data_IF_816763508269
#
_entry.id   IF_816763508269
#
_cell.length_a   1.000
_cell.length_b   1.000
_cell.length_c   1.000
_cell.angle_alpha   90.00
_cell.angle_beta   90.00
_cell.angle_gamma   90.00
#
_symmetry.space_group_name_H-M   'P 1'
#
loop_
_entity.id
_entity.type
_entity.pdbx_description
1 polymer ?
#
# COMPACT_ATOMS: atom_id res chain seq x y z
N UNK A 1 12.97 10.40 11.44
CA UNK A 1 13.18 10.28 9.73
C UNK A 1 11.34 10.50 8.77
N UNK A 2 11.88 11.37 8.16
CA UNK A 2 10.95 11.54 7.09
C UNK A 2 10.77 10.84 5.95
N UNK A 3 9.60 10.26 5.42
CA UNK A 3 8.87 9.49 4.32
C UNK A 3 7.75 10.39 3.62
N UNK A 4 7.81 10.81 2.19
CA UNK A 4 6.55 10.90 1.06
C UNK A 4 6.37 9.97 0.23
N UNK A 5 5.31 9.95 0.47
CA UNK A 5 4.11 8.68 -0.12
C UNK A 5 3.51 9.08 -1.03
N UNK A 6 3.82 9.11 -2.25
CA UNK A 6 3.43 9.12 -3.70
C UNK A 6 2.35 8.57 -3.83
N UNK A 7 1.38 8.91 -3.92
CA UNK A 7 -0.46 7.82 -4.42
C UNK A 7 -0.24 7.55 -6.08
N UNK A 8 -0.77 6.49 -6.15
CA UNK A 8 -0.74 5.45 -7.36
C UNK A 8 -1.15 6.75 -8.70
N UNK A 9 -1.02 6.77 -9.76
CA UNK A 9 -0.98 7.68 -10.03
C UNK A 9 -2.83 7.24 -10.71
N UNK A 10 -3.63 6.20 -10.90
CA UNK A 10 -4.64 5.77 -11.24
C UNK A 10 -5.98 6.57 -9.79
N UNK A 11 -5.20 7.30 -8.61
CA UNK A 11 -5.70 7.93 -7.64
C UNK A 11 -6.18 9.14 -7.95
N UNK A 12 -5.28 9.95 -8.75
CA UNK A 12 -4.76 11.22 -8.84
C UNK A 12 -5.75 11.91 -10.01
N UNK A 13 -6.04 10.76 -11.11
CA UNK A 13 -7.03 11.51 -11.46
C UNK A 13 -8.74 11.22 -11.36
N UNK A 14 -8.57 10.27 -10.22
CA UNK A 14 -10.35 10.29 -9.45
C UNK A 14 -10.49 11.77 -9.25
N UNK A 15 -12.17 11.62 -9.28
CA UNK A 15 -13.25 12.80 -9.22
C UNK A 15 -12.30 13.25 -7.38
N UNK A 16 -12.24 15.22 -7.52
CA UNK A 16 -11.88 15.18 -6.04
C UNK A 16 -12.50 14.77 -4.72
N UNK A 17 -14.08 14.21 -4.68
CA UNK A 17 -14.38 13.53 -3.54
C UNK A 17 -13.93 12.39 -3.29
N UNK A 18 -14.17 11.26 -4.44
CA UNK A 18 -12.92 10.35 -4.30
C UNK A 18 -11.80 10.62 -4.00
N UNK A 19 -11.19 10.67 -4.73
CA UNK A 19 -9.44 11.50 -4.53
C UNK A 19 -9.58 11.14 -2.99
N UNK A 20 -10.10 12.29 -1.81
CA UNK A 20 -9.70 12.64 -0.59
C UNK A 20 -10.47 11.28 0.35
N UNK A 21 -11.49 10.65 -0.46
CA UNK A 21 -11.87 9.39 0.30
C UNK A 21 -10.86 8.51 0.28
N UNK A 22 -9.76 8.30 -1.03
CA UNK A 22 -8.77 6.94 -1.39
C UNK A 22 -7.42 7.28 -0.30
N UNK A 23 -7.48 8.82 -0.52
CA UNK A 23 -6.42 9.16 0.30
C UNK A 23 -6.49 9.16 1.72
N UNK A 24 -7.53 9.17 2.33
CA UNK A 24 -8.19 9.02 4.40
C UNK A 24 -7.90 7.78 4.31
N UNK A 25 -8.78 7.04 3.37
CA UNK A 25 -8.68 4.84 3.92
C UNK A 25 -6.33 4.88 3.77
N UNK A 26 -5.82 5.16 2.94
CA UNK A 26 -5.01 4.69 2.53
C UNK A 26 -3.53 5.14 3.94
N UNK A 27 -4.66 6.73 4.61
CA UNK A 27 -3.60 6.65 5.25
C UNK A 27 -3.69 6.22 7.06
N UNK A 28 -5.29 5.56 6.72
CA UNK A 28 -5.90 4.86 7.66
C UNK A 28 -5.06 3.08 7.45
N UNK A 29 -4.59 3.06 6.65
CA UNK A 29 -3.92 1.46 5.97
C UNK A 29 -2.40 1.93 6.44
N UNK A 30 -2.04 2.87 5.92
CA UNK A 30 -0.58 3.12 6.49
C UNK A 30 -0.05 3.03 8.41
N UNK A 31 -1.26 3.73 8.94
CA UNK A 31 -1.31 3.73 10.24
C UNK A 31 -1.61 2.58 10.87
N UNK A 32 -2.11 1.68 10.70
CA UNK A 32 -2.47 -0.10 11.08
C UNK A 32 -1.47 -0.73 10.75
N UNK A 33 -0.98 -0.82 9.57
CA UNK A 33 0.66 -1.45 9.65
C UNK A 33 1.58 -1.13 10.01
N UNK A 34 1.79 0.18 10.09
CA UNK A 34 3.30 0.80 10.50
C UNK A 34 2.75 1.11 12.40
N UNK A 35 1.83 0.92 12.90
CA UNK A 35 1.73 0.55 14.54
C UNK A 35 2.32 -0.74 15.44
N UNK A 36 2.34 -1.67 14.43
CA UNK A 36 3.60 -2.95 15.05
C UNK A 36 5.06 -2.48 14.73
N UNK A 37 5.24 -1.36 14.61
CA UNK A 37 6.64 -0.85 14.74
C UNK A 37 7.20 0.23 15.52
N UNK A 38 6.34 1.31 15.30
CA UNK A 38 6.30 2.35 16.03
C UNK A 38 5.13 2.83 16.10
N UNK A 39 4.81 2.99 17.76
CA UNK A 39 3.72 3.76 18.34
C UNK A 39 3.40 4.82 18.07
N UNK A 40 4.16 5.49 17.84
CA UNK A 40 4.06 7.35 17.97
C UNK A 40 4.34 7.75 16.80
N UNK A 41 4.36 7.11 15.77
CA UNK A 41 4.49 7.35 14.32
C UNK A 41 3.26 8.63 13.83
N UNK A 42 3.48 9.62 13.40
CA UNK A 42 2.90 10.69 12.71
C UNK A 42 2.63 10.40 11.24
N UNK A 43 1.23 9.94 10.89
CA UNK A 43 0.69 9.90 9.47
C UNK A 43 -0.05 11.09 9.28
N UNK A 44 0.16 12.19 8.68
CA UNK A 44 0.07 13.26 7.60
C UNK A 44 -0.61 13.15 6.42
N UNK A 45 -1.93 13.33 6.05
CA UNK A 45 -2.66 13.35 4.71
C UNK A 45 -2.58 14.83 4.30
N UNK A 46 -1.42 14.59 3.15
CA UNK A 46 -1.68 16.25 2.09
C UNK A 46 -2.68 15.83 1.15
N UNK A 47 -2.77 17.13 0.55
CA UNK A 47 -3.64 17.01 -0.86
C UNK A 47 -2.66 16.32 -1.64
N UNK A 48 -1.61 15.71 -2.12
CA UNK A 48 -1.28 14.89 -2.98
C UNK A 48 -0.35 13.92 -2.94
N UNK A 49 -0.14 14.01 -1.36
CA UNK A 49 1.34 12.59 -0.98
C UNK A 49 0.54 12.99 0.46
N UNK A 50 1.02 11.63 1.24
CA UNK A 50 1.20 11.52 2.64
C UNK A 50 2.52 11.61 3.53
N UNK A 51 2.43 12.07 4.25
CA UNK A 51 3.28 11.84 5.38
C UNK A 51 4.12 11.26 6.21
N UNK A 52 4.81 10.54 6.52
CA UNK A 52 5.25 9.56 7.65
C UNK A 52 5.99 10.16 8.24
N UNK A 53 6.03 10.36 9.56
CA UNK A 53 7.31 10.66 10.41
C UNK A 53 7.36 9.79 11.45
N UNK A 54 8.51 8.89 11.70
CA UNK A 54 8.88 8.32 12.98
C UNK A 54 10.15 8.67 13.59
N UNK A 55 10.09 8.52 14.78
CA UNK A 55 11.36 8.95 15.59
C UNK A 55 12.48 8.17 15.80
N UNK A 56 12.03 6.77 15.93
CA UNK A 56 12.86 5.65 16.19
C UNK A 56 14.13 5.27 14.91
N UNK A 57 14.97 5.95 14.75
CA UNK A 57 15.73 5.24 13.21
C UNK A 57 16.37 4.11 13.42
N UNK A 58 16.33 3.47 14.52
CA UNK A 58 16.51 1.52 13.91
C UNK A 58 15.46 1.26 13.63
N UNK A 59 14.12 1.26 13.37
CA UNK A 59 12.81 0.94 12.39
C UNK A 59 13.15 1.47 11.31
N UNK A 60 14.39 2.26 10.50
CA UNK A 60 13.77 2.83 9.35
C UNK A 60 13.81 1.52 8.27
N UNK A 61 14.84 0.46 7.96
CA UNK A 61 14.43 -0.42 7.26
C UNK A 61 13.01 -1.33 7.38
N UNK A 62 12.68 -1.39 8.40
CA UNK A 62 11.47 -2.32 8.56
C UNK A 62 10.12 -1.48 8.23
N UNK A 63 10.08 -0.38 8.50
CA UNK A 63 8.96 0.57 7.93
C UNK A 63 8.90 0.84 6.68
N UNK A 64 10.54 1.47 6.27
CA UNK A 64 10.96 1.44 4.55
C UNK A 64 10.05 0.02 4.22
N UNK A 65 10.65 -1.24 4.17
CA UNK A 65 10.16 -2.57 3.74
C UNK A 65 8.70 -2.86 3.87
N UNK A 66 7.97 -2.52 5.15
CA UNK A 66 6.59 -2.01 4.77
C UNK A 66 5.57 -1.50 4.26
N UNK A 67 6.24 -0.29 4.24
CA UNK A 67 5.34 0.85 3.15
C UNK A 67 5.73 0.68 1.76
N UNK A 68 6.62 -0.66 1.11
CA UNK A 68 6.58 -0.77 0.08
C UNK A 68 5.51 -1.69 -0.41
N UNK A 69 4.97 -2.57 0.34
CA UNK A 69 4.47 -3.63 0.48
C UNK A 69 2.40 -3.05 0.67
N UNK A 70 2.21 -1.97 0.66
CA UNK A 70 0.82 -1.68 0.97
C UNK A 70 0.44 -1.42 -0.22
N UNK A 71 -0.94 -2.13 -0.94
CA UNK A 71 -1.29 -1.33 -1.71
C UNK A 71 -2.26 -0.34 -1.82
N UNK A 72 -2.12 1.07 -2.88
CA UNK A 72 -2.29 2.44 -3.59
C UNK A 72 -1.32 3.31 -2.93
N UNK A 73 0.16 2.57 -2.68
CA UNK A 73 1.28 3.38 -2.90
C UNK A 73 2.21 3.51 -3.96
N UNK A 74 2.49 4.47 -4.90
CA UNK A 74 3.31 4.25 -6.12
C UNK A 74 5.16 4.03 -5.55
N UNK A 75 5.33 5.44 -4.83
CA UNK A 75 6.78 5.17 -4.78
C UNK A 75 6.94 6.11 -3.34
N UNK A 76 7.94 5.82 -2.50
CA UNK A 76 8.25 6.31 -1.62
C UNK A 76 9.95 6.93 -1.67
N UNK A 77 9.54 8.10 -1.09
CA UNK A 77 10.61 8.89 -1.32
C UNK A 77 11.11 8.90 0.52
N UNK A 78 12.40 8.21 0.94
CA UNK A 78 12.93 8.84 2.13
C UNK A 78 13.70 9.88 2.11
N UNK A 79 13.14 10.93 2.92
CA UNK A 79 13.74 12.66 2.93
C UNK A 79 14.23 12.74 4.23
N UNK A 80 15.31 13.94 3.90
CA UNK A 80 15.53 14.89 5.34
C UNK A 80 15.25 15.97 5.28
N UNK A 81 14.92 16.48 6.05
CA UNK A 81 13.63 17.63 5.97
C UNK A 81 14.79 18.57 6.91
N UNK A 82 15.11 19.58 6.81
CA UNK A 82 15.92 20.70 7.01
C UNK A 82 15.51 21.94 6.83
N UNK A 83 16.07 23.11 7.36
CA UNK A 83 15.42 24.16 7.44
C UNK A 83 16.86 24.44 6.58
N UNK A 84 16.45 26.03 5.82
CA UNK A 84 17.48 26.48 4.58
C UNK A 84 17.48 27.79 4.90
N UNK A 85 18.36 28.72 4.80
CA UNK A 85 18.38 30.37 4.53
C UNK A 85 18.53 30.73 3.58
N UNK A 86 19.24 30.04 2.69
CA UNK A 86 19.65 30.75 1.52
C UNK A 86 20.40 29.64 0.39
N UNK A 87 20.07 29.84 -1.42
CA UNK A 87 20.71 28.77 -2.33
C UNK A 87 21.73 28.55 -1.75
N UNK A 88 22.85 29.07 -1.30
CA UNK A 88 23.76 28.84 -0.96
C UNK A 88 23.85 27.79 -0.11
N UNK A 89 23.47 28.13 1.35
CA UNK A 89 23.21 26.86 2.47
C UNK A 89 22.41 25.51 1.55
N UNK A 90 21.54 25.73 0.81
CA UNK A 90 20.94 24.22 0.14
C UNK A 90 22.14 23.50 -0.67
N UNK A 91 22.80 24.10 -1.23
CA UNK A 91 24.13 23.82 -1.63
C UNK A 91 25.01 22.88 -1.04
N UNK A 92 25.19 23.67 0.24
CA UNK A 92 26.02 23.43 1.72
C UNK A 92 25.55 22.25 2.04
N UNK A 93 24.36 21.67 2.04
CA UNK A 93 23.46 20.90 2.51
C UNK A 93 23.47 19.48 1.54
N UNK A 94 23.57 19.60 0.56
CA UNK A 94 23.38 19.07 -0.86
C UNK A 94 24.39 18.40 -1.01
N UNK A 95 25.76 18.85 -1.08
CA UNK A 95 26.98 18.24 -1.65
C UNK A 95 27.79 16.92 -0.55
N UNK A 96 27.41 17.45 0.99
CA UNK A 96 27.87 15.83 1.42
C UNK A 96 27.18 14.70 1.26
N UNK A 97 25.98 14.89 0.80
CA UNK A 97 25.07 13.92 0.68
C UNK A 97 25.21 13.04 -0.56
N UNK A 98 25.41 14.32 -1.91
CA UNK A 98 25.28 13.47 -3.26
C UNK A 98 26.96 13.39 -3.66
N UNK A 99 27.82 13.41 -2.64
CA UNK A 99 29.57 13.89 -3.75
C UNK A 99 29.99 12.67 -3.93
N UNK A 100 29.14 11.28 -2.57
CA UNK A 100 30.26 10.16 -2.82
C UNK A 100 29.57 9.26 -4.66
N UNK A 101 27.69 9.65 -4.31
CA UNK A 101 27.22 9.02 -5.22
C UNK A 101 27.23 9.54 -7.04
N UNK A 102 27.95 11.20 -6.87
CA UNK A 102 27.96 11.74 -8.13
C UNK A 102 29.40 11.87 -9.01
N UNK A 103 30.24 10.72 -8.21
CA UNK A 103 31.53 10.81 -8.44
C UNK A 103 31.61 9.57 -9.30
N UNK A 104 32.44 10.50 -10.51
CA UNK A 104 32.65 9.51 -11.80
C UNK A 104 31.39 9.74 -12.61
N UNK A 105 30.43 10.33 -12.34
CA UNK A 105 29.21 9.98 -13.64
C UNK A 105 28.40 11.71 -13.84
N UNK A 106 27.41 11.19 -14.29
CA UNK A 106 26.92 12.33 -14.99
C UNK A 106 25.26 12.69 -14.74
N UNK A 107 25.36 13.70 -13.98
CA UNK A 107 24.05 14.01 -13.46
C UNK A 107 23.23 15.06 -13.40
N UNK A 108 22.13 15.08 -13.13
CA UNK A 108 21.32 16.51 -13.06
C UNK A 108 20.68 16.91 -12.29
N UNK A 109 20.77 18.16 -11.67
CA UNK A 109 19.43 18.61 -10.59
C UNK A 109 18.20 18.99 -11.06
N UNK A 110 17.16 18.61 -10.69
CA UNK A 110 15.92 18.87 -10.52
C UNK A 110 15.04 18.99 -9.14
N UNK A 111 14.56 20.49 -9.28
CA UNK A 111 14.13 21.14 -8.21
C UNK A 111 12.48 21.47 -8.15
N UNK A 112 11.53 20.26 -7.25
CA UNK A 112 10.46 21.31 -7.24
C UNK A 112 10.29 22.00 -6.02
N UNK A 113 9.25 23.47 -6.25
CA UNK A 113 8.99 24.42 -5.65
C UNK A 113 8.03 24.15 -5.42
N UNK A 114 7.43 24.74 -3.57
CA UNK A 114 6.26 24.87 -3.36
C UNK A 114 6.12 26.12 -1.83
N UNK A 115 5.73 27.01 -2.17
CA UNK A 115 5.30 28.53 -1.32
C UNK A 115 5.91 29.61 -1.79
N UNK A 116 6.08 30.63 -1.63
CA UNK A 116 6.81 31.85 -2.02
C UNK A 116 7.97 32.13 -1.66
N UNK A 117 9.03 32.06 -2.62
CA UNK A 117 10.58 32.11 -2.90
C UNK A 117 10.77 33.81 -3.51
N UNK A 118 12.17 34.21 -3.48
CA UNK A 118 12.64 35.23 -4.34
C UNK A 118 13.04 34.61 -5.56
N UNK A 119 13.27 32.95 -5.52
CA UNK A 119 14.16 32.15 -6.59
C UNK A 119 13.11 31.74 -7.10
N UNK A 120 13.74 31.28 -8.25
CA UNK A 120 13.14 30.03 -9.39
C UNK A 120 13.51 28.96 -8.96
N UNK A 121 13.05 27.33 -9.51
CA UNK A 121 13.32 26.35 -9.20
C UNK A 121 14.61 25.88 -10.21
N UNK A 122 14.65 26.55 -11.42
CA UNK A 122 15.85 26.97 -12.27
C UNK A 122 16.97 27.78 -12.07
N UNK A 123 16.63 28.72 -11.20
CA UNK A 123 17.71 28.87 -10.65
C UNK A 123 18.25 28.06 -9.74
N UNK A 124 17.70 27.53 -8.69
CA UNK A 124 18.28 26.61 -7.79
C UNK A 124 19.08 25.32 -8.12
N UNK A 125 18.53 24.98 -9.38
CA UNK A 125 18.94 23.99 -9.92
C UNK A 125 20.43 24.30 -10.74
N UNK A 126 20.54 25.65 -11.09
CA UNK A 126 22.10 26.07 -12.17
C UNK A 126 22.88 26.70 -10.90
N UNK A 127 22.30 26.84 -9.92
CA UNK A 127 23.17 27.30 -8.54
C UNK A 127 23.70 26.05 -7.90
N UNK A 128 22.68 25.02 -7.75
CA UNK A 128 23.10 24.14 -7.09
C UNK A 128 23.73 22.72 -7.36
N UNK A 129 23.57 23.00 -9.11
CA UNK A 129 23.90 21.89 -10.48
C UNK A 129 25.99 22.78 -10.36
N UNK A 130 25.60 23.85 -10.58
CA UNK A 130 26.99 24.22 -10.87
C UNK A 130 28.12 24.25 -9.41
N UNK A 131 27.55 24.80 -8.78
CA UNK A 131 28.11 24.29 -7.11
C UNK A 131 28.35 22.79 -6.72
N UNK A 132 27.69 21.65 -7.44
CA UNK A 132 28.66 20.26 -7.05
C UNK A 132 29.39 20.37 -8.30
N UNK A 133 29.05 20.41 -9.42
CA UNK A 133 29.77 20.42 -10.71
C UNK A 133 31.26 21.36 -10.30
N UNK A 134 31.41 22.04 -10.17
CA UNK A 134 32.81 22.66 -9.43
C UNK A 134 33.72 22.22 -8.17
N UNK A 135 32.77 21.28 -7.48
CA UNK A 135 33.71 20.68 -6.28
C UNK A 135 33.22 19.10 -6.38
N UNK A 136 33.06 18.48 -6.69
CA UNK A 136 33.36 16.75 -7.77
C UNK A 136 33.47 17.09 -9.23
N UNK A 137 35.45 17.17 -8.91
CA UNK A 137 35.51 17.33 -10.18
C UNK A 137 35.84 16.13 -11.04
N UNK A 138 35.28 14.72 -10.80
CA UNK A 138 34.81 13.82 -12.05
C UNK A 138 33.40 13.97 -12.52
N UNK A 139 32.33 14.52 -11.57
CA UNK A 139 31.00 14.65 -12.05
C UNK A 139 31.30 15.75 -13.48
N UNK A 140 30.03 15.52 -14.00
CA UNK A 140 30.03 16.53 -15.06
C UNK A 140 28.31 16.55 -15.67
N UNK A 141 28.12 17.69 -15.29
CA UNK A 141 26.52 18.18 -15.94
C UNK A 141 26.08 17.68 -17.43
N UNK A 142 24.87 16.59 -17.35
CA UNK A 142 24.57 15.80 -18.57
C UNK A 142 22.63 16.39 -17.96
N UNK A 143 21.92 17.09 -18.81
CA UNK A 143 20.54 17.68 -18.87
C UNK A 143 19.41 16.55 -19.47
N UNK A 144 20.38 15.48 -20.42
CA UNK A 144 19.55 14.37 -20.86
C UNK A 144 19.84 13.22 -20.69
N UNK A 145 19.38 12.35 -20.00
CA UNK A 145 19.52 10.61 -19.88
C UNK A 145 20.94 10.82 -19.11
N UNK A 146 20.84 11.29 -17.60
CA UNK A 146 22.11 11.51 -16.94
C UNK A 146 21.95 9.94 -15.88
N UNK A 147 23.28 9.68 -15.69
CA UNK A 147 23.36 9.12 -14.47
C UNK A 147 22.85 8.66 -13.29
N UNK A 148 22.92 10.18 -12.62
CA UNK A 148 21.89 10.44 -11.72
C UNK A 148 21.29 11.66 -11.49
N UNK A 149 20.09 11.66 -11.17
CA UNK A 149 18.93 12.68 -10.73
C UNK A 149 19.26 13.14 -9.26
N UNK A 150 19.89 14.21 -8.92
CA UNK A 150 19.60 14.98 -7.65
C UNK A 150 17.95 15.27 -7.54
N UNK A 151 17.50 14.71 -6.81
CA UNK A 151 15.92 15.53 -6.30
C UNK A 151 15.81 16.19 -5.68
N UNK A 152 15.93 17.33 -5.50
CA UNK A 152 15.24 18.15 -3.98
C UNK A 152 13.86 18.95 -4.53
N UNK A 153 12.96 18.85 -3.07
CA UNK A 153 11.91 19.70 -3.06
C UNK A 153 11.89 20.62 -2.06
N UNK A 154 11.79 22.09 -2.36
CA UNK A 154 11.40 23.04 -1.63
C UNK A 154 10.15 23.37 -1.10
N UNK A 155 9.72 23.14 0.33
CA UNK A 155 8.42 23.86 0.92
C UNK A 155 8.30 24.39 1.89
N UNK A 156 8.14 25.98 1.62
CA UNK A 156 8.18 26.79 2.03
C UNK A 156 9.82 27.02 2.67
N UNK A 157 10.16 27.64 4.15
CA UNK A 157 11.64 27.64 4.94
C UNK A 157 12.05 25.96 4.66
N UNK A 158 11.82 25.28 3.64
CA UNK A 158 12.28 23.47 4.56
C UNK A 158 12.45 23.15 3.16
N UNK A 159 13.96 22.44 2.96
CA UNK A 159 14.69 21.62 1.74
C UNK A 159 14.36 20.03 2.33
N UNK A 160 13.81 19.61 1.34
CA UNK A 160 13.40 18.06 1.24
C UNK A 160 14.94 17.41 0.51
N UNK A 161 15.83 16.76 1.37
CA UNK A 161 16.54 16.04 0.66
C UNK A 161 16.20 14.78 0.41
N UNK A 162 16.25 14.43 -1.11
CA UNK A 162 15.86 13.42 -0.93
C UNK A 162 16.78 11.95 -1.08
N UNK A 163 16.70 11.18 0.15
CA UNK A 163 17.85 10.35 0.19
C UNK A 163 18.11 8.63 -0.41
N UNK A 164 16.77 8.46 -0.96
CA UNK A 164 15.67 6.76 -1.76
C UNK A 164 14.69 7.10 -2.18
N UNK A 165 14.70 6.75 -3.21
CA UNK A 165 13.32 6.51 -3.53
C UNK A 165 12.89 5.09 -3.90
N UNK A 166 11.97 4.41 -3.61
CA UNK A 166 11.67 2.91 -3.56
C UNK A 166 10.56 2.70 -3.59
N UNK A 167 9.89 1.75 -4.89
CA UNK A 167 8.95 1.60 -5.54
C UNK A 167 7.74 0.84 -4.50
N UNK A 168 7.09 1.59 -4.61
CA UNK A 168 5.41 0.79 -3.90
C UNK A 168 4.81 -0.42 -4.72
N UNK A 169 4.00 -1.35 -4.50
CA UNK A 169 3.27 -1.99 -5.17
C UNK A 169 1.79 -1.74 -6.08
N UNK A 170 1.69 -0.35 -6.18
CA UNK A 170 1.01 0.66 -6.88
C UNK A 170 -0.59 0.04 -6.09
N UNK A 171 -2.02 0.28 -7.15
CA UNK A 171 -2.87 -0.60 -6.73
C UNK A 171 -3.48 0.20 -6.05
N UNK A 172 -4.65 -0.27 -5.54
CA UNK A 172 -5.77 0.96 -4.65
C UNK A 172 -5.47 0.65 -3.40
N UNK A 173 -5.75 1.49 -2.35
CA UNK A 173 -6.03 1.00 -1.10
C UNK A 173 -7.16 0.08 -0.84
N UNK A 174 -6.75 -0.93 0.44
CA UNK A 174 -7.89 -1.87 0.75
C UNK A 174 -8.79 -1.01 1.43
N UNK A 175 -10.09 -1.66 1.12
CA UNK A 175 -11.06 -1.05 1.42
C UNK A 175 -12.00 0.01 0.73
N UNK A 176 -11.12 0.29 -0.28
CA UNK A 176 -11.89 0.84 -1.57
C UNK A 176 -13.29 0.48 -2.08
N UNK A 177 -13.06 -0.49 -2.48
CA UNK A 177 -13.65 -1.74 -3.00
C UNK A 177 -13.98 -2.50 -1.98
N UNK A 178 -15.07 -3.53 -2.88
CA UNK A 178 -16.14 -4.36 -1.56
C UNK A 178 -15.34 -5.55 -1.05
N UNK A 179 -15.34 -6.01 -0.19
CA UNK A 179 -15.14 -7.03 0.48
C UNK A 179 -15.39 -8.36 -0.19
N UNK A 180 -14.18 -8.89 -0.87
CA UNK A 180 -14.14 -10.37 -1.54
C UNK A 180 -14.02 -11.89 -0.65
N UNK A 181 -14.63 -13.31 -1.69
CA UNK A 181 -14.26 -14.10 -0.51
C UNK A 181 -13.53 -15.23 -1.96
N UNK A 182 -12.20 -15.27 -1.57
CA UNK A 182 -11.22 -15.94 -2.27
C UNK A 182 -11.52 -17.45 -1.87
N UNK A 183 -11.52 -18.37 -2.77
CA UNK A 183 -11.64 -19.68 -2.65
C UNK A 183 -9.91 -19.92 -2.82
N UNK A 184 -9.37 -20.43 -1.96
CA UNK A 184 -8.01 -20.80 -1.43
C UNK A 184 -7.85 -22.03 -1.69
N UNK A 185 -7.49 -23.02 -1.94
CA UNK A 185 -6.73 -24.43 -2.21
C UNK A 185 -5.72 -24.87 -1.77
N UNK A 186 -4.96 -23.55 -1.74
CA UNK A 186 -3.04 -24.48 -0.85
C UNK A 186 -2.24 -24.16 -2.80
N UNK A 187 -2.96 -23.91 -3.97
CA UNK A 187 -2.55 -23.53 -4.85
C UNK A 187 -2.04 -22.35 -5.31
N UNK A 188 -0.71 -22.50 -6.34
CA UNK A 188 -0.05 -20.96 -6.28
C UNK A 188 -0.98 -19.70 -7.18
N UNK A 189 -1.56 -20.45 -7.80
CA UNK A 189 -2.89 -19.27 -8.71
C UNK A 189 -4.03 -18.87 -7.74
N UNK A 190 -4.39 -19.95 -6.77
CA UNK A 190 -5.51 -18.74 -5.43
C UNK A 190 -4.92 -17.87 -4.75
N UNK A 191 -3.22 -18.06 -4.38
CA UNK A 191 -2.63 -16.91 -3.84
C UNK A 191 -2.48 -16.07 -4.81
N UNK A 192 -1.46 -15.87 -5.83
CA UNK A 192 -1.71 -14.90 -6.62
C UNK A 192 -2.88 -14.33 -6.86
N UNK A 193 -4.27 -15.04 -7.37
CA UNK A 193 -5.17 -14.11 -7.11
C UNK A 193 -5.66 -13.70 -6.41
N UNK A 194 -5.63 -14.00 -5.01
CA UNK A 194 -6.04 -12.90 -3.77
C UNK A 194 -4.92 -12.39 -3.66
N UNK A 195 -3.82 -12.05 -4.12
CA UNK A 195 -2.81 -11.03 -4.41
C UNK A 195 -2.80 -9.94 -4.73
N UNK A 196 -3.72 -10.04 -6.42
CA UNK A 196 -4.48 -9.18 -7.25
C UNK A 196 -5.46 -8.66 -7.02
N UNK A 197 -6.02 -9.43 -6.20
CA UNK A 197 -7.70 -8.67 -5.74
C UNK A 197 -7.15 -8.14 -4.38
N UNK A 198 -6.21 -8.04 -3.54
CA UNK A 198 -5.64 -7.16 -2.53
C UNK A 198 -5.12 -5.74 -3.29
N UNK A 199 -4.56 -5.98 -4.09
CA UNK A 199 -3.55 -4.75 -4.81
C UNK A 199 -4.47 -3.77 -5.52
N UNK A 200 -5.39 -4.58 -5.93
CA UNK A 200 -6.80 -3.63 -6.30
C UNK A 200 -8.12 -2.77 -5.51
N UNK A 201 -7.61 -3.18 -4.14
CA UNK A 201 -8.08 -2.55 -3.06
C UNK A 201 -9.38 -2.80 -2.23
N UNK A 202 -9.04 -4.44 -2.40
CA UNK A 202 -10.55 -5.34 -2.26
C UNK A 202 -9.67 -5.67 -0.91
N UNK A 203 -10.64 -5.76 0.21
CA UNK A 203 -10.54 -6.91 1.34
C UNK A 203 -10.73 -7.92 1.10
N UNK A 204 -9.70 -9.15 0.88
CA UNK A 204 -10.04 -10.35 0.78
C UNK A 204 -10.42 -11.16 2.21
N UNK A 205 -11.44 -11.93 2.40
CA UNK A 205 -11.51 -13.15 2.85
C UNK A 205 -11.49 -14.38 2.36
N UNK A 206 -11.27 -15.90 3.06
CA UNK A 206 -10.78 -16.44 2.95
C UNK A 206 -11.45 -17.93 3.10
N UNK A 207 -11.96 -18.48 1.84
CA UNK A 207 -12.82 -19.73 1.66
C UNK A 207 -11.76 -21.05 1.45
N UNK A 208 -11.91 -21.97 2.24
CA UNK A 208 -11.00 -23.68 2.29
C UNK A 208 -11.93 -24.06 2.23
N UNK A 209 -12.47 -25.24 1.08
CA UNK A 209 -13.25 -26.26 1.01
C UNK A 209 -12.85 -27.25 1.11
N UNK A 210 -11.61 -27.74 0.65
CA UNK A 210 -11.67 -29.01 0.17
C UNK A 210 -10.04 -29.70 0.80
N UNK A 211 -9.73 -31.10 1.68
CA UNK A 211 -8.68 -31.24 2.05
C UNK A 211 -8.81 -31.67 3.74
N UNK A 212 -8.31 -33.03 4.23
CA UNK A 212 -8.35 -32.71 5.54
C UNK A 212 -7.48 -31.68 6.56
N UNK A 213 -7.30 -32.14 7.88
CA UNK A 213 -7.19 -30.79 8.97
C UNK A 213 -5.30 -31.03 8.45
N UNK A 214 -4.72 -31.87 7.85
CA UNK A 214 -2.84 -31.54 7.32
C UNK A 214 -3.69 -30.00 6.28
N UNK A 215 -4.22 -30.40 4.97
CA UNK A 215 -3.93 -29.42 4.37
C UNK A 215 -4.53 -28.33 4.50
N UNK A 216 -5.45 -28.22 4.85
CA UNK A 216 -6.54 -26.93 6.17
C UNK A 216 -4.77 -25.99 6.65
N UNK A 217 -4.48 -26.39 7.67
CA UNK A 217 -3.30 -25.98 7.74
C UNK A 217 -2.19 -25.68 7.18
N UNK A 218 -1.59 -25.98 6.18
CA UNK A 218 -1.09 -25.45 4.74
C UNK A 218 -1.35 -24.23 4.19
N UNK A 219 -2.97 -24.49 4.09
CA UNK A 219 -3.68 -23.37 2.97
C UNK A 219 -3.69 -22.33 3.73
N UNK A 220 -3.76 -22.36 5.27
CA UNK A 220 -4.11 -21.64 6.67
C UNK A 220 -2.75 -20.20 6.48
N UNK A 221 -1.77 -21.29 6.32
CA UNK A 221 -0.55 -20.31 6.56
C UNK A 221 0.00 -19.63 5.35
N UNK A 222 -0.32 -20.33 3.97
CA UNK A 222 -0.58 -19.53 2.71
C UNK A 222 -1.19 -18.23 2.97
N UNK A 223 -2.52 -18.74 3.23
CA UNK A 223 -3.37 -17.42 3.50
C UNK A 223 -3.12 -16.23 4.33
N UNK A 224 -2.73 -16.68 5.67
CA UNK A 224 -1.92 -15.84 6.67
C UNK A 224 -1.01 -14.97 6.49
N UNK A 225 -0.20 -15.96 5.28
CA UNK A 225 1.69 -15.31 4.75
C UNK A 225 0.97 -14.27 3.85
N UNK A 226 -0.18 -14.33 2.89
CA UNK A 226 -0.69 -12.93 2.19
C UNK A 226 -1.20 -11.77 2.56
N UNK A 227 -1.80 -12.52 3.64
CA UNK A 227 -2.33 -11.17 4.61
C UNK A 227 -1.55 -10.38 5.53
N UNK A 228 -0.74 -11.17 6.37
CA UNK A 228 0.43 -10.41 7.09
C UNK A 228 1.10 -9.69 6.58
N UNK A 229 1.77 -9.90 5.01
CA UNK A 229 2.51 -8.78 4.36
C UNK A 229 2.09 -7.94 3.20
N UNK A 230 0.77 -7.93 2.79
CA UNK A 230 0.16 -7.14 1.96
C UNK A 230 -1.44 -6.76 2.35
N UNK A 231 -1.84 -7.16 3.24
CA UNK A 231 -3.13 -6.98 4.12
C UNK A 231 -3.43 -6.66 5.45
N UNK A 232 -2.42 -6.64 6.43
CA UNK A 232 -2.50 -6.95 7.52
C UNK A 232 -3.01 -5.17 8.34
N UNK A 233 -2.84 -4.42 7.08
CA UNK A 233 -4.07 -3.09 7.25
C UNK A 233 -5.26 -3.57 8.22
N UNK A 234 -6.07 -4.35 7.85
CA UNK A 234 -7.76 -4.89 8.08
C UNK A 234 -7.51 -6.49 8.49
N UNK A 235 -8.53 -6.72 9.28
CA UNK A 235 -9.08 -7.88 9.51
C UNK A 235 -9.77 -8.38 8.80
N UNK A 236 -9.52 -10.08 8.36
CA UNK A 236 -9.97 -10.53 7.45
C UNK A 236 -10.40 -12.17 8.03
N UNK A 237 -11.00 -12.84 7.59
CA UNK A 237 -11.99 -14.01 7.79
C UNK A 237 -11.34 -15.53 6.78
N UNK A 238 -10.95 -16.47 7.83
CA UNK A 238 -10.78 -17.59 7.10
C UNK A 238 -11.90 -18.50 7.40
N UNK A 239 -12.64 -19.18 6.29
CA UNK A 239 -13.81 -19.54 6.53
C UNK A 239 -13.30 -21.04 5.99
N UNK A 240 -13.28 -22.00 6.51
CA UNK A 240 -13.13 -23.41 6.23
C UNK A 240 -14.76 -24.46 6.03
N UNK A 241 -14.99 -25.12 5.17
CA UNK A 241 -16.41 -26.10 5.32
C UNK A 241 -15.51 -27.46 4.33
N UNK A 242 -16.69 -28.27 5.37
CA UNK A 242 -16.19 -29.78 5.08
C UNK A 242 -17.14 -30.16 3.75
N UNK A 243 -16.31 -30.24 3.14
CA UNK A 243 -16.79 -31.31 1.71
C UNK A 243 -16.84 -32.04 1.54
N UNK A 244 -16.45 -33.09 2.59
CA UNK A 244 -16.07 -34.44 2.44
C UNK A 244 -17.11 -35.18 2.34
N UNK A 245 -18.61 -34.72 3.66
CA UNK A 245 -20.00 -35.57 2.90
C UNK A 245 -20.16 -35.59 1.12
N UNK A 246 -19.94 -33.89 0.84
CA UNK A 246 -20.18 -33.76 -0.45
C UNK A 246 -19.71 -34.40 -1.43
N UNK A 247 -18.51 -34.48 -1.37
CA UNK A 247 -17.60 -35.31 -1.80
C UNK A 247 -17.92 -36.75 -2.46
N UNK A 248 -18.08 -37.44 -1.09
CA UNK A 248 -18.68 -38.86 -0.94
C UNK A 248 -19.93 -38.75 -1.62
N UNK A 249 -21.22 -38.35 -1.28
CA UNK A 249 -22.38 -38.03 -2.62
C UNK A 249 -22.10 -37.96 -4.29
N UNK A 250 -21.11 -36.75 -4.53
CA UNK A 250 -21.18 -37.06 -5.82
C UNK A 250 -20.25 -38.43 -6.45
N UNK A 251 -19.37 -38.92 -5.70
CA UNK A 251 -19.01 -40.15 -6.01
C UNK A 251 -19.78 -41.55 -6.22
N UNK A 252 -20.99 -41.14 -5.62
CA UNK A 252 -21.66 -42.26 -5.89
C UNK A 252 -22.80 -41.99 -6.68
N UNK A 253 -23.13 -40.84 -6.99
CA UNK A 253 -24.15 -40.04 -7.70
C UNK A 253 -24.27 -39.23 -9.49
N UNK A 254 -22.96 -39.09 -9.50
CA UNK A 254 -22.84 -38.45 -10.03
C UNK A 254 -21.31 -39.11 -11.15
N UNK A 255 -22.32 -38.51 -12.95
CA UNK A 255 -20.91 -39.26 -13.89
C UNK A 255 -19.82 -38.65 -13.85
N UNK A 256 -18.77 -39.64 -13.85
CA UNK A 256 -17.32 -39.24 -13.99
C UNK A 256 -16.56 -38.17 -14.56
N UNK A 257 -17.47 -37.88 -15.88
CA UNK A 257 -17.38 -36.89 -16.54
C UNK A 257 -17.87 -35.38 -16.43
N UNK A 258 -18.85 -35.58 -15.37
CA UNK A 258 -19.10 -33.92 -14.43
C UNK A 258 -18.70 -34.10 -12.82
N UNK A 259 -18.25 -34.67 -12.56
CA UNK A 259 -17.62 -34.58 -11.49
C UNK A 259 -17.32 -33.67 -10.70
N UNK A 260 -16.23 -33.27 -11.23
CA UNK A 260 -15.54 -31.85 -10.94
C UNK A 260 -16.04 -30.82 -11.16
N UNK A 261 -16.80 -30.80 -12.04
CA UNK A 261 -17.69 -29.53 -12.66
C UNK A 261 -19.28 -29.64 -11.34
N UNK A 262 -19.39 -30.73 -11.27
CA UNK A 262 -20.40 -30.42 -10.15
C UNK A 262 -19.79 -29.98 -8.66
N UNK A 263 -18.72 -30.79 -8.60
CA UNK A 263 -17.69 -30.13 -7.19
C UNK A 263 -17.64 -29.32 -7.44
N UNK A 264 -17.14 -27.91 -8.50
CA UNK A 264 -16.76 -26.74 -8.40
C UNK A 264 -18.31 -25.78 -8.51
N UNK A 265 -19.00 -26.45 -8.60
CA UNK A 265 -20.29 -25.59 -8.93
C UNK A 265 -20.54 -25.59 -7.40
N UNK A 266 -20.88 -26.67 -6.76
CA UNK A 266 -20.39 -26.95 -5.16
C UNK A 266 -20.13 -26.18 -3.90
N UNK A 267 -18.99 -25.89 -4.30
CA UNK A 267 -17.88 -25.23 -3.83
C UNK A 267 -17.98 -23.40 -3.85
N UNK A 268 -18.44 -23.13 -5.03
CA UNK A 268 -18.81 -22.07 -5.44
C UNK A 268 -20.54 -21.23 -4.47
N UNK A 269 -20.92 -22.21 -5.07
CA UNK A 269 -22.29 -22.09 -4.21
C UNK A 269 -22.19 -21.96 -2.55
N UNK A 270 -21.48 -22.89 -1.72
CA UNK A 270 -21.15 -22.84 -0.26
C UNK A 270 -20.77 -21.60 -0.16
N UNK A 271 -19.16 -21.63 -1.23
CA UNK A 271 -18.60 -19.60 -0.84
C UNK A 271 -19.86 -18.61 -0.77
N UNK A 272 -20.55 -18.85 -1.63
CA UNK A 272 -21.92 -17.85 -2.02
C UNK A 272 -22.99 -17.46 -0.39
N UNK A 273 -23.10 -18.55 -0.10
CA UNK A 273 -23.68 -18.59 0.88
C UNK A 273 -23.00 -17.92 2.10
N UNK A 274 -21.62 -18.53 2.48
CA UNK A 274 -20.64 -17.85 3.17
C UNK A 274 -20.69 -16.75 3.24
N UNK A 275 -20.49 -16.23 2.25
CA UNK A 275 -20.57 -15.01 2.14
C UNK A 275 -21.87 -13.66 2.50
N UNK A 276 -22.65 -14.33 2.21
CA UNK A 276 -23.73 -13.74 2.75
C UNK A 276 -24.01 -14.01 4.29
N UNK A 277 -23.55 -14.96 4.78
CA UNK A 277 -23.79 -15.11 6.23
C UNK A 277 -22.95 -13.90 6.64
N UNK A 278 -21.37 -13.86 6.29
CA UNK A 278 -20.76 -13.21 6.64
C UNK A 278 -20.96 -11.13 6.55
N UNK A 279 -21.81 -11.12 5.45
CA UNK A 279 -22.37 -9.87 5.46
C UNK A 279 -23.05 -9.29 6.31
N UNK A 280 -24.24 -10.15 6.42
CA UNK A 280 -25.07 -10.03 7.55
C UNK A 280 -24.78 -9.81 9.02
N UNK A 281 -23.61 -10.47 9.16
CA UNK A 281 -22.91 -10.09 10.51
C UNK A 281 -22.44 -8.62 10.48
N UNK A 282 -22.59 -8.08 9.69
CA UNK A 282 -22.10 -6.50 9.39
C UNK A 282 -22.93 -5.74 9.86
N UNK A 283 -24.43 -5.94 9.47
CA UNK A 283 -25.62 -5.22 10.56
C UNK A 283 -26.03 -5.98 11.77
N UNK A 284 -24.99 -6.06 12.54
CA UNK A 284 -25.35 -5.85 13.95
C UNK A 284 -24.76 -4.87 14.57
N UNK A 285 -25.30 -3.39 14.39
CA UNK A 285 -24.51 -2.50 15.83
C UNK A 285 -24.69 -3.40 16.52
N UNK A 286 -23.78 -3.86 17.64
CA UNK A 286 -23.84 -3.61 19.08
C UNK A 286 -24.38 -2.89 19.79
N UNK A 287 -26.01 -3.23 20.91
CA UNK A 287 -26.65 -2.55 21.29
C UNK A 287 -25.85 -1.51 22.26
N UNK A 288 -26.08 0.00 22.13
CA UNK A 288 -25.82 0.54 23.28
C UNK A 288 -27.44 0.54 23.60
N UNK A 289 -27.52 -0.16 24.83
CA UNK A 289 -28.77 0.07 25.65
C UNK A 289 -29.33 1.64 25.61
N UNK A 290 -30.77 1.28 25.14
CA UNK A 290 -31.98 2.08 25.46
C UNK A 290 -33.23 2.29 24.83
N UNK A 291 -33.97 1.27 25.10
CA UNK A 291 -35.51 1.77 24.67
C UNK A 291 -36.12 1.65 23.27
N UNK A 292 -37.09 0.80 23.45
CA UNK A 292 -38.56 0.46 22.62
C UNK A 292 -38.31 -0.57 21.39
N UNK A 293 -39.30 -0.31 21.01
CA UNK A 293 -39.35 -1.34 19.09
C UNK A 293 -40.03 -0.83 18.26
N UNK A 294 -39.35 -0.13 17.04
CA UNK A 294 -39.98 0.24 15.90
C UNK A 294 -39.73 -1.65 15.05
N UNK A 295 -40.46 -2.45 14.56
CA UNK A 295 -40.27 -3.42 13.48
C UNK A 295 -39.75 -2.51 12.30
N UNK A 296 -38.96 -3.06 11.45
CA UNK A 296 -38.82 -2.93 9.96
C UNK A 296 -39.41 -4.46 9.56
N UNK A 297 -40.54 -4.56 8.43
CA UNK A 297 -40.48 -5.14 7.71
C UNK A 297 -39.67 -5.54 6.87
N UNK A 298 -38.75 -7.01 6.66
CA UNK A 298 -37.87 -7.59 5.33
C UNK A 298 -38.99 -8.04 4.64
N UNK A 299 -39.00 -7.23 3.37
CA UNK A 299 -38.97 -7.62 1.78
C UNK A 299 -37.78 -7.36 1.42
N UNK A 300 -37.40 -8.61 0.97
CA UNK A 300 -36.37 -9.29 -0.13
C UNK A 300 -37.26 -9.92 -1.63
N UNK A 301 -37.06 -8.77 -2.59
CA UNK A 301 -37.34 -9.99 -3.70
C UNK A 301 -36.03 -10.37 -4.59
#
# INVERSE_FOLDING_TARGET
>A
MKFIIKLFPEITIKSQSVRLRFIKILTGNIRNVLKNYDETLAVVRHWDHIEVRAKDENQRPAIRDALTRIPGIHHILEVEDVPFTSLHDIFEQTLPLWREALEGKTFCVRVKRRGKHEFTSIEVERYVGGGLNQHIETARVKLTDPDVTVNLEIENDRLLLVKGRYEGIGGFPIGTQEDVLSLISGGFDSGVSSYMLMRRGCRVHYCFNLGGAAHEIGVRQVAHYLWNRFGSSHRVRFVAINFEPVVGEILEKVDDGQMGVVLKRMMVRAASKSRNAMACRRWSPAKRSARSPVRPSLTCA
#
